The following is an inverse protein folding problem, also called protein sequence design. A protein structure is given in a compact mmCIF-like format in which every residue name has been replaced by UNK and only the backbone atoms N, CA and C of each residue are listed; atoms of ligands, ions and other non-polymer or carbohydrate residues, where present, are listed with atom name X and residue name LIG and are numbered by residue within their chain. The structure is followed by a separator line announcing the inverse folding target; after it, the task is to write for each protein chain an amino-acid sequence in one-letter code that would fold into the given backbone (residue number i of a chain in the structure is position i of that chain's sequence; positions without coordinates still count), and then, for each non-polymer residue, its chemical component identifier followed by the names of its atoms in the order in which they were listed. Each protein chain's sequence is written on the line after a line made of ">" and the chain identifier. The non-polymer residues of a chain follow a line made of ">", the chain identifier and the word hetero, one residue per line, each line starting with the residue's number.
data_IF_914042955376
#
_entry.id   IF_914042955376
#
_cell.length_a   1.000
_cell.length_b   1.000
_cell.length_c   1.000
_cell.angle_alpha   90.00
_cell.angle_beta   90.00
_cell.angle_gamma   90.00
#
_symmetry.space_group_name_H-M   'P 1'
#
loop_
_entity.id
_entity.type
_entity.pdbx_description
1 polymer ?
#
# COMPACT_ATOMS: atom_id res chain seq x y z
N UNK A 1 0.28 50.10 -17.05
CA UNK A 1 1.02 49.77 -15.48
C UNK A 1 0.57 49.78 -14.47
N UNK A 2 0.89 49.14 -12.92
CA UNK A 2 0.65 48.96 -12.12
C UNK A 2 -0.81 49.66 -11.91
N UNK A 3 -1.70 48.87 -11.05
CA UNK A 3 -2.76 49.42 -10.16
C UNK A 3 -2.56 49.35 -8.58
N UNK A 4 -2.67 50.27 -7.63
CA UNK A 4 -2.69 50.37 -6.17
C UNK A 4 -4.46 50.42 -5.88
N UNK A 5 -4.13 49.44 -4.40
CA UNK A 5 -4.37 49.78 -3.47
C UNK A 5 -4.53 48.67 -1.95
N UNK A 6 -3.94 49.36 -1.17
CA UNK A 6 -4.16 48.44 0.55
C UNK A 6 -5.05 48.10 1.05
N UNK A 7 -4.68 47.84 2.19
CA UNK A 7 -5.90 48.24 3.77
C UNK A 7 -6.94 46.71 3.88
N UNK A 8 -6.08 46.12 5.06
CA UNK A 8 -6.22 46.05 6.23
C UNK A 8 -7.72 46.55 6.87
N UNK A 9 -8.01 45.94 8.07
CA UNK A 9 -7.43 45.48 9.13
C UNK A 9 -8.69 44.30 9.74
N UNK A 10 -8.43 43.41 10.82
CA UNK A 10 -8.00 42.97 12.03
C UNK A 10 -8.63 42.01 12.88
N UNK A 11 -7.32 41.81 14.00
CA UNK A 11 -7.21 40.75 15.12
C UNK A 11 -8.57 41.10 16.34
N UNK A 12 -8.52 40.04 17.10
CA UNK A 12 -9.21 39.86 18.71
C UNK A 12 -9.01 38.43 19.05
N UNK A 13 -8.33 38.44 20.01
CA UNK A 13 -7.32 37.09 20.60
C UNK A 13 -8.35 36.81 22.10
N UNK A 14 -7.37 35.94 22.88
CA UNK A 14 -8.12 35.56 24.40
C UNK A 14 -9.68 34.65 24.76
N UNK A 15 -9.37 33.17 25.40
CA UNK A 15 -9.44 32.73 26.14
C UNK A 15 -11.18 32.17 26.89
N UNK A 16 -11.55 31.12 26.90
CA UNK A 16 -11.63 30.38 28.41
C UNK A 16 -12.28 29.20 27.99
N UNK A 17 -11.33 27.95 28.59
CA UNK A 17 -11.97 26.99 29.48
C UNK A 17 -13.03 26.28 29.61
N UNK A 18 -13.01 24.89 29.27
CA UNK A 18 -13.59 23.83 29.85
C UNK A 18 -14.93 23.53 29.75
N UNK A 19 -15.65 22.34 29.03
CA UNK A 19 -16.19 20.73 29.71
C UNK A 19 -16.42 19.56 29.15
N UNK A 20 -16.71 18.73 29.29
CA UNK A 20 -16.33 17.36 29.38
C UNK A 20 -17.35 16.95 27.79
N UNK A 21 -16.47 16.00 26.72
CA UNK A 21 -17.01 14.49 27.28
C UNK A 21 -15.82 13.54 26.55
N UNK A 22 -15.88 12.45 26.61
CA UNK A 22 -14.75 11.66 26.19
C UNK A 22 -15.03 11.48 24.61
N UNK A 23 -14.20 12.42 23.71
CA UNK A 23 -14.39 11.61 22.45
C UNK A 23 -14.10 10.11 22.28
N UNK A 24 -15.32 9.40 21.58
CA UNK A 24 -14.66 8.05 21.53
C UNK A 24 -13.49 8.56 20.50
N UNK A 25 -12.46 7.69 20.48
CA UNK A 25 -10.76 6.96 20.52
C UNK A 25 -11.34 6.66 18.54
N UNK A 26 -11.25 7.97 17.73
CA UNK A 26 -11.64 7.80 16.47
C UNK A 26 -10.01 7.89 15.73
N UNK A 27 -9.88 6.72 14.78
CA UNK A 27 -8.26 6.57 14.69
C UNK A 27 -7.40 7.21 14.20
N UNK A 28 -6.12 7.51 14.27
CA UNK A 28 -5.43 8.61 13.18
C UNK A 28 -4.86 8.73 12.23
N UNK A 29 -5.67 9.92 11.97
CA UNK A 29 -5.46 11.05 11.40
C UNK A 29 -5.50 12.59 11.46
N UNK A 30 -5.27 13.46 12.19
CA UNK A 30 -5.48 15.09 12.39
C UNK A 30 -6.13 15.34 11.51
N UNK A 31 -7.35 15.38 11.59
CA UNK A 31 -8.35 16.37 10.70
C UNK A 31 -8.23 17.86 10.92
N UNK A 32 -7.70 18.32 9.95
CA UNK A 32 -7.63 19.98 10.37
C UNK A 32 -9.01 20.45 10.31
N UNK A 33 -8.76 22.04 10.93
CA UNK A 33 -10.09 22.74 10.94
C UNK A 33 -10.57 22.98 9.27
N UNK A 34 -11.93 22.51 9.52
CA UNK A 34 -12.76 22.43 7.97
C UNK A 34 -12.64 21.20 7.17
N UNK A 35 -11.68 20.34 7.99
CA UNK A 35 -11.61 19.04 6.96
C UNK A 35 -13.01 18.35 6.65
N UNK A 36 -14.27 18.31 7.34
CA UNK A 36 -15.29 17.44 6.70
C UNK A 36 -16.28 18.43 5.81
N UNK A 37 -16.31 19.80 5.73
CA UNK A 37 -16.69 20.76 4.38
C UNK A 37 -15.66 20.68 3.68
N UNK A 38 -14.44 20.26 3.42
CA UNK A 38 -13.44 19.68 2.51
C UNK A 38 -13.74 18.43 1.37
N UNK A 39 -13.96 17.76 2.56
CA UNK A 39 -14.56 16.02 1.75
C UNK A 39 -15.65 15.96 1.65
N UNK A 40 -16.72 16.98 1.87
CA UNK A 40 -18.19 16.55 1.62
C UNK A 40 -17.97 17.85 -0.01
N UNK A 41 -17.45 18.58 -0.08
CA UNK A 41 -16.90 19.17 -1.42
C UNK A 41 -16.42 18.54 -2.12
N UNK A 42 -15.40 17.45 -2.08
CA UNK A 42 -14.93 16.71 -2.69
C UNK A 42 -15.34 15.48 -3.16
N UNK A 43 -16.36 15.09 -2.05
CA UNK A 43 -17.33 14.05 -2.68
C UNK A 43 -18.41 14.53 -3.56
N UNK A 44 -19.07 15.42 -3.29
CA UNK A 44 -19.77 16.28 -4.56
C UNK A 44 -18.93 16.51 -5.84
N UNK A 45 -17.64 16.81 -6.03
CA UNK A 45 -16.83 17.19 -6.94
C UNK A 45 -16.85 15.93 -7.65
N UNK A 46 -16.31 14.50 -7.26
CA UNK A 46 -16.22 13.27 -7.80
C UNK A 46 -17.11 12.75 -8.26
N UNK A 47 -18.61 12.77 -8.07
CA UNK A 47 -19.94 12.29 -8.68
C UNK A 47 -19.78 12.81 -9.83
N UNK A 48 -19.72 14.41 -10.13
CA UNK A 48 -19.92 15.61 -11.12
C UNK A 48 -18.83 15.22 -12.36
N UNK A 49 -17.66 14.81 -12.23
CA UNK A 49 -16.54 15.13 -12.64
C UNK A 49 -16.51 12.61 -13.16
N UNK A 50 -16.87 12.13 -12.59
CA UNK A 50 -17.28 10.44 -12.75
C UNK A 50 -18.55 10.40 -14.04
N UNK A 51 -19.28 11.30 -13.84
CA UNK A 51 -20.38 11.76 -14.70
C UNK A 51 -20.02 12.12 -16.27
N UNK A 52 -18.99 12.95 -16.12
CA UNK A 52 -18.41 13.31 -17.02
C UNK A 52 -17.23 12.50 -17.79
N UNK A 53 -16.76 11.85 -17.09
CA UNK A 53 -15.77 11.06 -17.69
C UNK A 53 -16.58 9.88 -18.21
N UNK A 54 -17.25 9.21 -17.39
CA UNK A 54 -17.93 8.03 -18.52
C UNK A 54 -18.55 8.24 -19.42
N UNK A 55 -19.20 9.44 -19.57
CA UNK A 55 -19.45 10.12 -20.98
C UNK A 55 -18.69 10.50 -21.92
N UNK A 56 -17.72 10.87 -21.77
CA UNK A 56 -16.77 11.03 -22.53
C UNK A 56 -15.52 10.05 -23.13
N UNK A 57 -15.60 8.51 -22.18
CA UNK A 57 -15.34 7.38 -22.39
C UNK A 57 -16.16 6.08 -22.99
N UNK A 58 -17.32 6.91 -22.85
CA UNK A 58 -18.23 5.80 -23.64
C UNK A 58 -18.31 5.77 -25.03
N UNK A 59 -18.24 7.34 -25.40
CA UNK A 59 -18.06 7.68 -26.73
C UNK A 59 -17.05 7.47 -27.41
N UNK A 60 -15.88 7.32 -26.59
CA UNK A 60 -14.56 6.96 -27.17
C UNK A 60 -14.46 5.91 -27.50
N UNK A 61 -14.89 4.85 -26.42
CA UNK A 61 -15.07 3.71 -27.08
C UNK A 61 -15.62 3.00 -28.36
N UNK A 62 -16.70 4.03 -28.64
CA UNK A 62 -17.97 3.34 -29.84
C UNK A 62 -17.57 4.07 -30.71
N UNK A 63 -17.36 5.33 -30.50
CA UNK A 63 -16.96 6.04 -32.21
C UNK A 63 -15.43 5.92 -32.34
N UNK A 64 -14.65 5.21 -31.46
CA UNK A 64 -12.92 4.99 -32.00
C UNK A 64 -12.32 6.11 -31.72
N UNK A 65 -13.03 7.75 -31.56
CA UNK A 65 -12.15 8.78 -31.39
C UNK A 65 -12.67 9.14 -29.72
N UNK A 66 -11.17 10.13 -29.49
CA UNK A 66 -11.47 10.86 -28.31
C UNK A 66 -11.43 12.40 -28.92
N UNK A 67 -13.07 12.77 -27.86
CA UNK A 67 -13.22 14.42 -28.35
C UNK A 67 -12.49 14.93 -27.97
N UNK A 68 -12.40 16.66 -28.03
CA UNK A 68 -11.89 17.50 -27.48
C UNK A 68 -11.62 17.90 -26.03
N UNK A 69 -13.01 17.63 -25.78
CA UNK A 69 -13.19 17.69 -24.34
C UNK A 69 -12.85 16.43 -23.60
N UNK A 70 -12.68 15.67 -23.54
CA UNK A 70 -11.72 14.08 -23.23
C UNK A 70 -10.42 14.20 -22.89
N UNK A 71 -9.82 14.69 -24.22
CA UNK A 71 -8.73 15.34 -23.86
C UNK A 71 -7.98 16.31 -22.75
N UNK A 72 -8.63 17.22 -22.85
CA UNK A 72 -8.53 17.97 -21.74
C UNK A 72 -9.01 17.85 -20.74
N UNK A 73 -10.26 16.88 -20.47
CA UNK A 73 -10.34 16.34 -19.18
C UNK A 73 -8.83 15.23 -18.46
N UNK A 74 -8.67 14.48 -19.43
CA UNK A 74 -7.56 13.66 -19.44
C UNK A 74 -6.17 14.42 -18.82
N UNK A 75 -5.98 15.50 -20.04
CA UNK A 75 -4.96 16.69 -20.12
C UNK A 75 -4.67 16.62 -18.66
N UNK A 76 -5.82 17.84 -18.14
CA UNK A 76 -6.34 18.25 -16.92
C UNK A 76 -6.06 17.42 -15.16
N UNK A 77 -5.92 15.85 -15.34
CA UNK A 77 -6.20 14.72 -14.31
C UNK A 77 -4.49 14.52 -14.81
N UNK A 78 -3.94 14.63 -15.66
CA UNK A 78 -2.63 14.49 -15.87
C UNK A 78 -1.74 14.64 -14.13
N UNK A 79 -1.10 13.46 -13.88
CA UNK A 79 -0.36 13.51 -12.29
C UNK A 79 1.63 14.76 -13.22
N UNK A 80 2.21 15.41 -12.39
CA UNK A 80 2.98 15.49 -12.56
C UNK A 80 4.22 14.17 -12.63
N UNK A 81 5.02 13.87 -13.38
CA UNK A 81 6.37 12.86 -13.65
C UNK A 81 6.99 12.90 -12.12
N UNK A 82 7.58 14.17 -11.64
CA UNK A 82 7.94 14.28 -10.18
C UNK A 82 7.16 13.74 -8.89
N UNK A 83 5.90 13.64 -9.48
CA UNK A 83 4.62 13.12 -8.12
C UNK A 83 4.61 11.89 -8.76
N UNK A 84 4.96 11.02 -9.28
CA UNK A 84 4.67 9.49 -9.62
C UNK A 84 5.93 8.59 -8.23
N UNK A 85 6.74 9.14 -8.44
CA UNK A 85 7.32 8.45 -6.97
C UNK A 85 6.96 9.09 -5.79
N UNK A 86 6.36 10.05 -5.58
CA UNK A 86 5.50 9.59 -4.04
C UNK A 86 4.67 8.68 -3.39
N UNK A 87 5.34 8.68 -2.68
CA UNK A 87 3.88 7.39 -1.41
C UNK A 87 2.63 8.51 -1.17
N UNK A 88 1.73 8.02 -1.39
CA UNK A 88 0.22 7.92 -1.47
C UNK A 88 0.12 8.53 -0.14
N UNK A 89 0.43 7.31 1.01
CA UNK A 89 0.78 7.86 2.33
C UNK A 89 1.29 8.91 2.89
N UNK A 90 2.36 9.69 2.39
CA UNK A 90 3.00 10.42 2.83
C UNK A 90 2.03 11.99 2.26
N UNK A 91 1.49 11.42 1.07
CA UNK A 91 0.98 12.93 0.74
C UNK A 91 -0.10 13.22 1.65
N UNK A 92 -0.30 15.00 1.67
CA UNK A 92 -1.13 15.77 2.36
C UNK A 92 -3.01 15.11 1.97
N UNK A 93 -3.46 15.80 2.42
CA UNK A 93 -4.96 14.94 2.24
C UNK A 93 -5.94 15.91 0.98
N UNK A 94 -4.70 17.06 0.61
CA UNK A 94 -4.98 18.15 -0.31
C UNK A 94 -4.95 17.40 -1.82
N UNK A 95 -3.26 16.49 -1.81
CA UNK A 95 -3.32 15.60 -2.90
C UNK A 95 -3.36 14.54 -2.82
N UNK A 96 -4.12 14.01 -1.85
CA UNK A 96 -5.16 12.62 -1.89
C UNK A 96 -6.03 12.67 -2.91
N UNK A 97 -6.80 14.36 -2.98
CA UNK A 97 -8.22 14.43 -3.68
C UNK A 97 -8.15 14.29 -5.16
N UNK A 98 -6.90 14.70 -5.77
CA UNK A 98 -6.78 14.21 -7.47
C UNK A 98 -6.49 12.58 -8.07
N UNK A 99 -5.94 11.78 -7.10
CA UNK A 99 -5.99 10.24 -7.31
C UNK A 99 -7.20 9.56 -7.40
N UNK A 100 -8.21 10.37 -6.34
CA UNK A 100 -9.45 9.34 -5.74
C UNK A 100 -10.35 10.20 -6.60
N UNK A 101 -10.19 11.13 -7.59
CA UNK A 101 -10.53 12.01 -8.72
C UNK A 101 -10.42 10.88 -9.94
N UNK A 102 -8.82 10.58 -10.03
CA UNK A 102 -8.66 9.83 -11.12
C UNK A 102 -9.47 8.43 -11.00
N UNK A 103 -9.57 7.64 -10.45
CA UNK A 103 -9.81 6.56 -10.00
C UNK A 103 -11.50 6.60 -10.46
N UNK A 104 -11.91 7.24 -9.70
CA UNK A 104 -13.46 7.59 -9.90
C UNK A 104 -13.90 7.46 -10.83
N UNK A 105 -13.04 8.88 -11.72
CA UNK A 105 -13.73 9.20 -13.25
C UNK A 105 -12.96 8.23 -13.66
N UNK A 106 -11.79 7.70 -14.35
CA UNK A 106 -10.91 6.98 -15.56
C UNK A 106 -10.89 5.05 -14.86
N UNK A 107 -10.85 4.90 -13.61
CA UNK A 107 -10.91 3.59 -13.30
C UNK A 107 -12.46 3.06 -13.36
N UNK A 108 -13.52 4.11 -12.32
CA UNK A 108 -14.91 3.62 -12.64
C UNK A 108 -15.35 3.68 -13.78
N UNK A 109 -14.70 4.73 -15.07
CA UNK A 109 -15.43 4.14 -16.44
C UNK A 109 -14.81 2.48 -17.17
N UNK A 110 -13.47 2.32 -17.00
CA UNK A 110 -13.01 1.04 -16.96
C UNK A 110 -13.75 -0.55 -16.10
N UNK A 111 -14.78 0.00 -15.15
CA UNK A 111 -14.84 -0.79 -14.64
C UNK A 111 -16.27 -0.98 -14.90
N UNK A 112 -17.36 -0.15 -14.96
CA UNK A 112 -18.42 -0.32 -15.94
C UNK A 112 -18.36 -0.71 -17.62
N UNK A 113 -16.96 -0.29 -18.59
CA UNK A 113 -16.75 -0.72 -19.46
C UNK A 113 -16.85 -2.73 -19.64
N UNK A 114 -16.04 -3.39 -18.45
CA UNK A 114 -15.98 -4.46 -17.92
C UNK A 114 -17.55 -5.14 -17.86
N UNK A 115 -18.04 -4.25 -17.11
CA UNK A 115 -19.66 -4.78 -17.12
C UNK A 115 -20.27 -4.46 -18.32
N UNK A 116 -20.19 -3.95 -19.27
CA UNK A 116 -20.87 -3.27 -20.44
C UNK A 116 -20.10 -4.96 -21.58
N UNK A 117 -19.38 -5.60 -20.98
CA UNK A 117 -19.03 -6.52 -21.81
C UNK A 117 -17.69 -6.77 -22.16
N UNK A 118 -16.50 -5.87 -21.93
CA UNK A 118 -15.14 -5.89 -22.75
C UNK A 118 -14.48 -6.86 -22.45
N UNK A 119 -13.37 -7.47 -22.63
CA UNK A 119 -12.71 -8.35 -22.94
C UNK A 119 -11.27 -8.32 -22.11
N UNK A 120 -10.97 -9.02 -21.64
CA UNK A 120 -9.74 -8.92 -21.03
C UNK A 120 -8.76 -8.04 -21.41
N UNK A 121 -8.32 -8.18 -22.64
CA UNK A 121 -7.78 -7.51 -23.38
C UNK A 121 -7.72 -6.32 -24.19
N UNK A 122 -9.18 -5.67 -23.97
CA UNK A 122 -9.25 -4.53 -23.92
C UNK A 122 -9.38 -3.83 -23.04
N UNK A 123 -10.10 -4.29 -21.80
CA UNK A 123 -9.69 -3.57 -20.79
C UNK A 123 -8.64 -3.41 -20.50
N UNK A 124 -7.03 -4.18 -20.49
CA UNK A 124 -5.91 -4.15 -20.80
C UNK A 124 -5.48 -3.26 -21.11
N UNK A 125 -5.36 -3.07 -22.80
CA UNK A 125 -4.79 -2.31 -23.68
C UNK A 125 -5.35 -1.04 -23.44
N UNK A 126 -7.09 -0.53 -22.65
CA UNK A 126 -7.74 0.46 -22.28
C UNK A 126 -6.83 1.28 -21.08
N UNK A 127 -6.47 0.45 -19.96
CA UNK A 127 -6.16 0.88 -19.04
C UNK A 127 -4.31 1.33 -18.67
N UNK A 128 -3.68 0.62 -19.91
CA UNK A 128 -2.35 0.98 -20.32
C UNK A 128 -2.40 2.38 -21.00
N UNK A 129 -3.93 2.42 -21.88
CA UNK A 129 -3.29 3.68 -22.60
C UNK A 129 -3.78 5.05 -21.46
N UNK A 130 -5.17 4.31 -20.56
CA UNK A 130 -5.50 5.91 -19.48
C UNK A 130 -4.10 6.23 -18.96
N UNK A 131 -3.51 5.02 -18.00
CA UNK A 131 -2.32 5.01 -17.12
C UNK A 131 -1.15 5.84 -17.71
N UNK A 132 -0.93 5.66 -18.96
CA UNK A 132 -0.05 6.87 -19.74
C UNK A 132 -0.45 8.30 -20.18
N UNK A 133 -1.56 8.00 -20.86
CA UNK A 133 -2.02 9.37 -20.60
C UNK A 133 -2.09 10.23 -19.82
N UNK A 134 -2.78 9.44 -18.57
CA UNK A 134 -2.70 9.98 -16.67
C UNK A 134 -1.29 10.39 -16.78
N UNK A 135 -0.51 10.12 -17.00
CA UNK A 135 1.12 10.03 -16.58
C UNK A 135 1.24 9.29 -15.22
N UNK A 136 0.93 8.47 -14.81
CA UNK A 136 0.40 7.98 -13.36
C UNK A 136 2.01 7.03 -13.62
N UNK A 137 2.21 6.32 -14.46
CA UNK A 137 3.78 5.77 -14.55
C UNK A 137 4.33 5.86 -15.54
N UNK A 138 5.68 5.51 -16.11
CA UNK A 138 6.00 5.06 -17.64
C UNK A 138 5.32 3.28 -17.98
N UNK A 139 5.30 3.59 -19.51
CA UNK A 139 4.22 2.65 -19.91
C UNK A 139 4.85 1.26 -19.27
N UNK A 140 6.13 0.85 -19.48
CA UNK A 140 6.52 -0.39 -18.79
C UNK A 140 6.33 -0.97 -17.57
N UNK A 141 5.84 0.22 -16.51
CA UNK A 141 5.25 -0.24 -15.14
C UNK A 141 3.91 0.02 -15.15
N UNK A 142 3.60 0.86 -16.22
CA UNK A 142 2.32 0.40 -16.27
C UNK A 142 1.32 -0.91 -16.79
N UNK A 143 2.20 -1.15 -17.78
CA UNK A 143 1.83 -2.70 -18.27
C UNK A 143 2.13 -3.66 -17.37
N UNK A 144 3.40 -3.57 -16.59
CA UNK A 144 3.50 -4.71 -15.52
C UNK A 144 2.87 -4.90 -14.16
N UNK A 145 2.64 -3.33 -13.86
CA UNK A 145 1.33 -3.17 -13.13
C UNK A 145 -0.14 -3.86 -12.96
N UNK A 146 -0.54 -3.49 -14.44
CA UNK A 146 -1.89 -4.06 -14.86
C UNK A 146 -2.14 -5.32 -15.20
N UNK A 147 -0.77 -5.67 -15.92
CA UNK A 147 -0.87 -7.43 -16.13
C UNK A 147 -0.96 -8.32 -14.77
N UNK A 148 -0.02 -7.96 -14.00
CA UNK A 148 -0.16 -8.68 -12.57
C UNK A 148 -1.47 -8.60 -11.68
N UNK A 149 -2.23 -7.73 -11.92
CA UNK A 149 -3.65 -7.21 -11.20
C UNK A 149 -4.82 -8.07 -11.66
N UNK A 150 -4.44 -7.70 -13.24
CA UNK A 150 -5.79 -7.61 -14.24
C UNK A 150 -7.00 -8.48 -14.20
N UNK A 151 -6.33 -9.81 -13.69
CA UNK A 151 -7.47 -10.79 -13.63
C UNK A 151 -7.88 -10.82 -12.69
N UNK A 152 -7.58 -10.44 -10.98
CA UNK A 152 -7.65 -10.40 -9.85
C UNK A 152 -8.76 -9.47 -10.19
N UNK A 153 -8.68 -8.15 -10.50
CA UNK A 153 -9.38 -6.94 -10.60
C UNK A 153 -11.04 -7.73 -11.59
N UNK A 154 -10.57 -8.28 -12.19
CA UNK A 154 -11.77 -8.73 -13.45
C UNK A 154 -12.62 -9.95 -12.05
N UNK A 155 -12.21 -10.58 -11.56
CA UNK A 155 -12.43 -11.36 -11.16
C UNK A 155 -13.43 -10.53 -9.84
N UNK A 156 -13.03 -10.18 -9.08
CA UNK A 156 -13.67 -8.76 -8.45
C UNK A 156 -14.92 -8.00 -8.84
N UNK A 157 -14.42 -7.50 -10.38
CA UNK A 157 -15.66 -6.49 -10.91
C UNK A 157 -16.81 -8.04 -11.04
N UNK A 158 -16.49 -8.69 -11.62
CA UNK A 158 -17.39 -9.78 -12.45
C UNK A 158 -18.33 -10.37 -11.14
N UNK A 159 -17.85 -10.52 -9.96
CA UNK A 159 -18.34 -11.04 -8.78
C UNK A 159 -19.00 -9.87 -7.58
N UNK A 160 -18.85 -9.21 -7.97
CA UNK A 160 -19.04 -7.70 -6.98
C UNK A 160 -20.18 -6.78 -8.20
N UNK A 161 -21.23 -7.44 -8.66
CA UNK A 161 -22.19 -6.14 -9.72
C UNK A 161 -22.85 -4.92 -8.48
N UNK A 162 -22.54 -4.87 -7.04
CA UNK A 162 -22.76 -4.13 -6.01
C UNK A 162 -21.67 -3.02 -5.78
N UNK A 163 -20.27 -3.58 -6.59
CA UNK A 163 -19.20 -2.65 -6.48
C UNK A 163 -19.52 -1.40 -6.87
N UNK A 164 -18.94 -0.19 -6.20
CA UNK A 164 -19.18 1.12 -7.17
C UNK A 164 -17.78 1.91 -7.11
N UNK A 165 -17.83 2.13 -7.91
CA UNK A 165 -16.43 3.02 -8.14
C UNK A 165 -16.23 3.78 -6.70
N UNK A 166 -16.60 4.62 -5.87
CA UNK A 166 -16.40 4.85 -4.39
C UNK A 166 -16.03 3.66 -3.86
N UNK A 167 -16.44 2.94 -3.58
CA UNK A 167 -15.89 2.05 -2.86
C UNK A 167 -14.60 1.16 -3.43
N UNK A 168 -14.58 0.74 -4.24
CA UNK A 168 -13.49 0.66 -5.12
C UNK A 168 -12.13 1.54 -4.85
N UNK A 169 -12.44 2.83 -5.32
CA UNK A 169 -11.22 3.78 -5.43
C UNK A 169 -11.11 3.81 -3.18
N UNK A 170 -12.13 3.49 -2.33
CA UNK A 170 -11.53 4.34 -1.34
C UNK A 170 -11.00 2.94 -0.55
N UNK A 171 -11.28 1.70 -1.03
CA UNK A 171 -10.64 0.23 -0.17
C UNK A 171 -8.89 0.64 -0.85
N UNK A 172 -8.97 1.09 -2.50
CA UNK A 172 -7.78 1.10 -2.78
C UNK A 172 -6.89 2.22 -2.14
N UNK A 173 -7.18 3.79 -2.22
CA UNK A 173 -6.54 4.66 -1.66
C UNK A 173 -6.54 4.64 0.04
N UNK A 174 -7.56 4.22 1.09
CA UNK A 174 -7.63 4.23 1.96
C UNK A 174 -7.55 5.83 2.66
N UNK A 175 -7.80 6.26 1.53
CA UNK A 175 -7.29 8.22 2.16
C UNK A 175 -8.63 8.94 2.46
N UNK A 176 -7.97 10.39 3.75
CA UNK A 176 -9.25 10.97 3.93
C UNK A 176 -9.99 11.89 3.24
N UNK A 177 -9.64 11.86 1.79
CA UNK A 177 -10.52 12.28 0.71
C UNK A 177 -11.32 11.79 -0.42
N UNK A 178 -10.74 9.87 0.02
CA UNK A 178 -11.47 9.06 -0.88
C UNK A 178 -12.41 8.15 0.32
N UNK A 179 -13.71 8.46 0.79
CA UNK A 179 -13.84 7.77 2.28
C UNK A 179 -14.78 6.73 1.60
N UNK A 180 -14.87 5.55 2.75
CA UNK A 180 -15.68 4.15 2.64
C UNK A 180 -16.40 4.73 2.98
N UNK A 181 -17.94 4.95 2.65
CA UNK A 181 -19.30 4.98 2.75
C UNK A 181 -20.29 3.88 2.81
N UNK A 182 -19.36 2.56 2.46
CA UNK A 182 -19.66 1.31 2.25
C UNK A 182 -20.05 0.32 3.00
N UNK A 183 -22.05 0.12 3.66
CA UNK A 183 -21.77 -1.01 4.38
C UNK A 183 -21.37 -2.28 4.29
N UNK A 184 -21.37 -2.63 3.13
CA UNK A 184 -20.79 -4.19 3.21
C UNK A 184 -19.33 -3.96 3.20
N UNK A 185 -18.56 -3.20 3.63
CA UNK A 185 -17.03 -2.91 4.16
C UNK A 185 -17.26 -2.68 5.51
N UNK A 186 -17.83 -1.90 5.51
CA UNK A 186 -17.96 -1.17 7.42
C UNK A 186 -19.26 -1.50 8.58
N UNK A 187 -20.00 -2.41 8.12
CA UNK A 187 -21.23 -3.15 9.00
C UNK A 187 -21.02 -4.65 9.38
N UNK A 188 -19.39 -4.83 10.43
CA UNK A 188 -19.63 -5.92 10.48
C UNK A 188 -18.96 -5.90 12.36
N UNK A 189 -19.49 -7.04 13.27
CA UNK A 189 -19.56 -7.00 14.34
C UNK A 189 -18.88 -8.78 14.97
N UNK A 190 -18.62 -8.54 16.14
CA UNK A 190 -17.94 -9.89 16.92
C UNK A 190 -18.16 -10.43 17.98
N UNK A 191 -18.95 -11.52 17.59
CA UNK A 191 -19.79 -12.02 19.56
C UNK A 191 -18.24 -12.14 20.53
N UNK A 192 -18.18 -11.74 21.72
CA UNK A 192 -17.42 -11.45 22.22
C UNK A 192 -17.99 -12.22 23.45
N UNK A 193 -16.99 -13.46 24.31
CA UNK A 193 -17.27 -14.36 24.64
C UNK A 193 -17.67 -13.26 26.49
N UNK A 194 -19.26 -13.39 26.82
CA UNK A 194 -20.03 -12.47 28.27
C UNK A 194 -19.26 -12.81 29.30
N UNK A 195 -18.21 -14.04 29.55
CA UNK A 195 -17.71 -15.00 30.71
C UNK A 195 -16.42 -14.62 30.23
N UNK A 196 -15.68 -13.89 29.63
CA UNK A 196 -14.39 -13.17 28.89
C UNK A 196 -14.05 -12.53 30.57
N UNK A 197 -12.81 -12.45 30.91
CA UNK A 197 -12.38 -11.69 32.39
C UNK A 197 -12.19 -10.50 31.99
N UNK A 198 -13.10 -9.46 32.75
CA UNK A 198 -13.11 -8.17 32.36
C UNK A 198 -11.88 -7.39 32.80
N UNK A 199 -11.29 -6.11 31.98
CA UNK A 199 -10.25 -5.39 32.52
C UNK A 199 -10.35 -4.26 33.57
N UNK A 200 -10.30 -5.27 34.92
CA UNK A 200 -10.77 -4.27 35.78
C UNK A 200 -9.95 -3.09 36.06
N UNK A 201 -8.58 -3.02 35.97
CA UNK A 201 -7.49 -2.24 36.21
C UNK A 201 -6.35 -1.96 35.19
N UNK A 202 -5.90 -0.53 35.57
CA UNK A 202 -4.77 0.01 34.68
C UNK A 202 -3.24 -0.51 35.32
N UNK A 203 -2.59 -0.51 34.00
CA UNK A 203 -1.38 -0.69 34.13
C UNK A 203 -0.45 0.20 34.82
N UNK A 204 -1.04 1.29 35.08
CA UNK A 204 0.12 2.27 35.14
C UNK A 204 0.66 1.98 36.25
N UNK A 205 0.30 1.35 37.41
CA UNK A 205 0.95 1.16 38.68
C UNK A 205 2.24 -0.13 38.48
N UNK A 206 2.49 -1.03 37.36
CA UNK A 206 3.12 -1.84 37.52
C UNK A 206 4.58 -1.42 37.03
N UNK A 207 5.37 -2.01 38.04
CA UNK A 207 6.93 -1.55 38.30
C UNK A 207 7.29 -1.70 36.65
N UNK A 208 7.92 -0.64 36.75
CA UNK A 208 8.61 0.08 35.08
C UNK A 208 9.58 -0.93 34.62
N UNK A 209 10.73 -1.89 35.60
CA UNK A 209 11.70 -2.61 35.42
C UNK A 209 12.28 -3.68 36.50
N UNK A 210 12.03 -4.95 35.96
CA UNK A 210 12.59 -6.14 37.09
C UNK A 210 13.26 -6.78 36.38
N UNK A 211 13.47 -8.27 36.83
CA UNK A 211 14.77 -9.28 36.99
C UNK A 211 14.14 -10.00 36.04
N UNK A 212 12.74 -10.17 35.79
CA UNK A 212 11.63 -10.51 34.96
C UNK A 212 11.49 -10.17 33.22
N UNK A 213 11.64 -9.39 33.40
CA UNK A 213 11.66 -8.24 32.25
C UNK A 213 12.24 -8.94 30.82
N UNK A 214 11.57 -9.14 29.66
CA UNK A 214 11.96 -9.56 28.55
C UNK A 214 12.46 -8.64 27.62
N UNK A 215 13.74 -8.88 26.73
CA UNK A 215 14.13 -7.83 26.04
C UNK A 215 14.07 -8.29 24.96
N UNK A 216 12.62 -7.96 23.96
CA UNK A 216 12.33 -8.08 22.39
C UNK A 216 13.17 -7.18 21.76
N UNK A 217 13.83 -7.79 20.57
CA UNK A 217 14.06 -7.01 19.68
C UNK A 217 12.62 -7.04 18.58
N UNK A 218 12.79 -5.90 17.76
CA UNK A 218 11.88 -5.99 16.92
C UNK A 218 12.73 -5.48 15.51
N UNK A 219 12.24 -6.27 13.98
CA UNK A 219 12.66 -6.31 12.84
C UNK A 219 11.78 -6.48 11.97
N UNK A 220 11.68 -5.23 11.33
CA UNK A 220 10.00 -5.21 10.26
C UNK A 220 10.54 -4.06 8.29
N UNK A 221 9.80 -4.43 7.69
CA UNK A 221 10.10 -3.49 6.73
C UNK A 221 11.06 -3.46 6.08
N UNK A 222 11.64 -4.74 6.48
CA UNK A 222 13.33 -4.82 5.09
C UNK A 222 13.44 -4.65 4.30
N UNK A 223 12.63 -4.92 3.24
CA UNK A 223 12.04 -4.20 1.47
C UNK A 223 13.69 -4.70 0.81
N UNK A 224 13.63 -6.57 1.01
CA UNK A 224 15.22 -6.97 0.19
C UNK A 224 14.95 -6.73 -0.91
N UNK A 225 15.92 -5.83 -1.89
CA UNK A 225 15.85 -5.90 -3.45
C UNK A 225 16.91 -6.65 -3.96
N UNK A 226 16.51 -7.61 -4.54
CA UNK A 226 17.43 -8.33 -5.24
C UNK A 226 18.13 -7.87 -6.65
N UNK A 227 17.51 -6.80 -6.98
CA UNK A 227 17.48 -5.85 -8.16
C UNK A 227 18.72 -4.90 -7.78
N UNK A 228 18.73 -4.50 -6.72
CA UNK A 228 19.46 -3.93 -6.54
C UNK A 228 20.92 -3.70 -6.76
N UNK A 229 21.31 -2.58 -7.39
CA UNK A 229 22.83 -2.14 -7.75
C UNK A 229 23.72 -0.85 -7.65
N UNK A 230 23.83 -0.79 -6.98
CA UNK A 230 25.15 0.44 -6.34
C UNK A 230 26.17 1.17 -7.72
N UNK A 231 25.62 2.72 -8.02
CA UNK A 231 25.49 3.07 -8.95
C UNK A 231 24.61 3.07 -10.19
N UNK A 232 23.55 2.22 -10.14
CA UNK A 232 22.65 2.65 -10.75
C UNK A 232 21.80 3.57 -10.50
N UNK A 233 20.44 3.98 -11.25
CA UNK A 233 20.19 5.20 -11.59
C UNK A 233 19.27 5.15 -10.34
N UNK A 234 19.09 6.28 -9.41
CA UNK A 234 18.22 6.66 -8.42
C UNK A 234 17.42 7.23 -7.95
N UNK A 235 17.51 8.30 -9.45
CA UNK A 235 16.67 9.30 -9.66
C UNK A 235 15.80 8.68 -10.89
N UNK A 236 15.05 7.59 -11.19
CA UNK A 236 14.83 7.16 -11.91
C UNK A 236 12.97 7.58 -12.56
N UNK A 237 12.68 8.22 -11.38
CA UNK A 237 11.25 8.54 -11.51
C UNK A 237 10.31 7.48 -11.37
N UNK A 238 10.51 6.26 -11.07
CA UNK A 238 9.85 5.10 -10.85
C UNK A 238 9.01 4.98 -9.08
N UNK A 239 8.27 4.11 -8.65
CA UNK A 239 8.00 4.22 -7.50
C UNK A 239 9.61 3.20 -6.88
N UNK A 240 10.16 2.48 -7.01
CA UNK A 240 11.58 1.64 -6.74
C UNK A 240 12.24 2.06 -7.84
N UNK A 241 13.70 2.83 -7.33
CA UNK A 241 14.99 3.34 -8.36
C UNK A 241 16.26 1.72 -7.86
N UNK A 242 17.28 2.57 -8.45
CA UNK A 242 18.17 1.94 -7.96
C UNK A 242 18.90 0.31 -8.61
N UNK A 243 17.60 -0.09 -9.28
CA UNK A 243 17.76 -1.62 -9.59
C UNK A 243 18.33 -1.67 -11.03
N UNK A 244 18.87 -2.96 -11.24
CA UNK A 244 19.76 -3.19 -12.75
C UNK A 244 18.18 -2.34 -14.05
N UNK A 245 17.30 -2.79 -13.60
CA UNK A 245 16.75 -2.40 -14.88
C UNK A 245 16.33 -0.95 -15.31
N UNK A 246 17.07 -0.26 -14.79
CA UNK A 246 17.35 1.46 -14.48
C UNK A 246 18.91 1.86 -15.46
N UNK A 247 19.35 1.08 -14.93
CA UNK A 247 20.43 1.46 -15.76
C UNK A 247 21.52 2.45 -14.90
N UNK A 248 22.41 2.65 -14.76
CA UNK A 248 23.67 3.29 -15.08
C UNK A 248 23.19 5.02 -15.62
N UNK A 249 23.29 5.79 -14.31
CA UNK A 249 22.90 7.33 -15.34
C UNK A 249 23.91 8.05 -15.65
N UNK A 250 23.94 8.83 -16.84
CA UNK A 250 24.88 10.14 -16.89
C UNK A 250 25.54 10.58 -16.13
N UNK A 251 25.00 11.28 -15.07
CA UNK A 251 25.70 12.12 -13.56
C UNK A 251 25.68 11.05 -12.30
N UNK A 252 27.16 10.88 -12.19
CA UNK A 252 27.54 9.90 -11.16
C UNK A 252 26.70 10.27 -9.74
N UNK A 253 26.41 11.39 -9.74
CA UNK A 253 25.73 11.51 -8.13
C UNK A 253 24.39 11.20 -8.18
N UNK A 254 23.81 10.97 -9.51
CA UNK A 254 22.65 10.24 -9.42
C UNK A 254 22.30 8.68 -9.32
N UNK A 255 23.49 8.40 -8.93
CA UNK A 255 24.35 6.76 -9.00
C UNK A 255 23.45 6.39 -7.39
N UNK A 256 23.40 5.17 -6.87
CA UNK A 256 23.31 4.41 -6.15
C UNK A 256 24.48 4.34 -4.94
N UNK A 257 23.87 4.53 -3.82
CA UNK A 257 24.91 4.31 -2.75
C UNK A 257 25.23 2.63 -2.42
N UNK A 258 26.03 2.06 -1.82
CA UNK A 258 26.56 1.09 -1.42
C UNK A 258 25.67 0.45 -0.66
N UNK A 259 25.37 1.17 0.52
CA UNK A 259 24.50 0.47 1.60
C UNK A 259 23.22 0.47 1.77
N UNK A 260 22.43 0.96 0.66
CA UNK A 260 21.03 2.16 0.54
C UNK A 260 21.26 3.18 0.28
N UNK A 261 20.12 4.23 -0.34
CA UNK A 261 20.10 5.36 -0.96
C UNK A 261 18.80 6.17 -0.04
N UNK A 262 18.89 7.36 -0.09
CA UNK A 262 18.52 8.25 0.00
C UNK A 262 16.98 8.88 -0.79
N UNK A 263 16.51 8.46 -1.67
CA UNK A 263 15.77 8.65 -2.99
C UNK A 263 14.91 7.12 -2.73
N UNK A 264 14.31 7.16 -3.90
CA UNK A 264 13.10 6.10 -3.68
C UNK A 264 14.02 4.53 -3.98
N UNK A 265 14.78 3.95 -3.48
CA UNK A 265 15.09 2.73 -3.24
C UNK A 265 14.98 1.93 -2.40
N UNK A 266 14.67 0.58 -2.17
CA UNK A 266 14.31 -0.61 -1.59
C UNK A 266 16.38 -0.81 -0.89
N UNK A 267 15.87 -2.20 0.05
CA UNK A 267 17.29 -2.13 1.03
C UNK A 267 17.86 -3.28 0.05
N UNK A 268 19.39 -2.95 -0.26
CA UNK A 268 20.86 -3.96 -0.73
C UNK A 268 20.79 -5.28 0.17
N UNK A 269 21.05 -6.30 -0.21
CA UNK A 269 21.31 -7.34 0.21
C UNK A 269 22.63 -7.29 1.70
N UNK A 270 23.56 -6.48 1.25
CA UNK A 270 24.82 -6.33 2.39
C UNK A 270 23.99 -5.18 3.46
N UNK A 271 23.31 -4.43 3.25
CA UNK A 271 22.46 -3.87 4.23
C UNK A 271 21.56 -4.77 5.20
N UNK A 272 20.89 -5.81 4.95
CA UNK A 272 19.91 -6.28 5.31
C UNK A 272 20.87 -7.54 6.30
N UNK A 273 21.97 -7.80 5.58
CA UNK A 273 22.67 -8.77 6.21
C UNK A 273 23.84 -8.23 6.84
N UNK A 274 24.05 -7.04 7.12
CA UNK A 274 25.05 -5.85 8.37
C UNK A 274 23.80 -6.18 9.50
N UNK A 275 23.08 -5.65 9.06
CA UNK A 275 21.66 -5.53 10.41
C UNK A 275 21.15 -6.76 11.18
N UNK A 276 21.10 -7.33 10.37
CA UNK A 276 20.51 -9.25 10.84
C UNK A 276 21.74 -9.55 12.06
N UNK A 277 23.29 -9.35 11.62
CA UNK A 277 24.49 -9.50 12.10
C UNK A 277 24.53 -8.82 13.16
N UNK A 278 24.83 -7.39 12.70
CA UNK A 278 24.81 -6.74 14.27
C UNK A 278 23.70 -5.88 15.65
N UNK A 279 22.51 -6.93 14.97
CA UNK A 279 21.17 -6.79 15.76
C UNK A 279 22.15 -8.30 16.53
N UNK A 280 22.32 -9.34 16.13
CA UNK A 280 23.19 -10.56 16.87
C UNK A 280 24.17 -10.34 17.66
N UNK A 281 25.63 -9.44 17.53
CA UNK A 281 26.59 -9.00 17.96
C UNK A 281 25.41 -8.54 19.51
N UNK A 282 25.13 -7.03 18.88
CA UNK A 282 24.80 -5.88 19.82
C UNK A 282 23.15 -6.52 20.78
N UNK A 283 22.62 -7.31 20.49
CA UNK A 283 21.37 -7.77 21.73
C UNK A 283 21.68 -9.15 21.28
N UNK A 284 22.89 -9.69 21.50
CA UNK A 284 22.72 -11.50 22.01
C UNK A 284 22.24 -11.57 23.20
N UNK A 285 21.60 -10.92 24.30
CA UNK A 285 20.84 -11.28 25.18
C UNK A 285 19.65 -10.67 25.28
N UNK A 286 19.05 -10.51 24.14
CA UNK A 286 17.42 -10.53 23.53
C UNK A 286 17.24 -11.92 23.81
N UNK A 287 16.04 -11.87 24.47
CA UNK A 287 15.07 -13.37 24.93
C UNK A 287 14.14 -13.70 23.43
N UNK A 288 14.06 -13.08 22.88
CA UNK A 288 12.82 -12.81 21.44
C UNK A 288 13.25 -11.98 20.61
N UNK A 289 13.17 -12.05 19.38
CA UNK A 289 13.02 -11.60 18.07
C UNK A 289 11.62 -11.73 17.43
N UNK A 290 10.86 -10.29 16.92
CA UNK A 290 9.98 -10.35 16.32
C UNK A 290 10.20 -9.82 14.98
N UNK A 291 9.83 -10.43 13.92
CA UNK A 291 10.17 -10.26 12.36
C UNK A 291 8.88 -10.23 11.65
N UNK A 292 8.23 -8.94 11.64
CA UNK A 292 6.86 -8.40 11.47
C UNK A 292 6.52 -8.24 9.79
N UNK A 293 7.26 -8.69 8.89
CA UNK A 293 7.12 -8.67 7.45
C UNK A 293 7.66 -7.76 6.77
N UNK A 294 7.42 -7.68 5.71
CA UNK A 294 7.40 -6.68 4.71
C UNK A 294 8.91 -6.84 3.75
N UNK A 295 9.36 -8.45 3.88
CA UNK A 295 10.43 -8.56 2.99
C UNK A 295 10.29 -8.07 1.30
N UNK A 296 9.67 -8.18 0.74
CA UNK A 296 9.79 -7.84 -0.83
C UNK A 296 9.51 -6.68 -0.99
N UNK A 297 10.93 -5.98 -1.78
CA UNK A 297 10.53 -5.03 -2.57
C UNK A 297 9.76 -4.12 -3.32
N UNK A 298 9.40 -2.59 -3.29
CA UNK A 298 8.47 -2.27 -3.59
C UNK A 298 8.12 -1.92 -4.89
N UNK A 299 9.75 -2.74 -6.30
CA UNK A 299 9.50 -3.23 -7.32
C UNK A 299 8.33 -4.20 -7.89
N UNK A 300 7.33 -3.59 -7.32
CA UNK A 300 6.16 -4.58 -7.25
C UNK A 300 5.44 -5.27 -9.09
N UNK A 301 6.00 -4.43 -9.71
CA UNK A 301 5.47 -4.62 -11.14
C UNK A 301 6.41 -4.99 -11.82
N UNK A 302 7.32 -6.31 -11.15
CA UNK A 302 8.96 -7.07 -11.45
C UNK A 302 8.61 -8.37 -10.86
N UNK A 303 7.57 -8.46 -10.11
CA UNK A 303 7.26 -9.14 -9.11
C UNK A 303 6.74 -10.51 -9.41
N UNK A 304 6.71 -11.84 -8.80
CA UNK A 304 6.13 -13.49 -9.12
C UNK A 304 6.61 -13.91 -8.07
N UNK A 305 5.84 -14.85 -8.09
CA UNK A 305 5.44 -16.03 -6.88
C UNK A 305 6.42 -16.70 -6.89
N UNK A 306 7.82 -17.06 -7.99
CA UNK A 306 8.80 -17.33 -7.86
C UNK A 306 9.92 -16.50 -7.09
N UNK A 307 9.82 -15.08 -7.49
CA UNK A 307 10.60 -14.04 -6.87
C UNK A 307 10.27 -13.90 -5.39
N UNK A 308 9.02 -13.62 -4.85
CA UNK A 308 8.82 -13.68 -3.90
C UNK A 308 9.61 -15.04 -2.87
N UNK A 309 9.27 -16.06 -3.44
CA UNK A 309 9.98 -17.19 -2.86
C UNK A 309 11.65 -16.98 -2.32
N UNK A 310 12.11 -16.79 -3.29
CA UNK A 310 13.73 -16.47 -3.35
C UNK A 310 13.65 -15.74 -2.23
N UNK A 311 13.16 -14.05 -2.17
CA UNK A 311 13.58 -12.91 -0.84
C UNK A 311 12.70 -13.87 0.33
N UNK A 312 12.01 -14.12 0.53
CA UNK A 312 11.61 -14.49 1.52
C UNK A 312 12.58 -15.76 2.15
N UNK A 313 12.70 -17.03 1.25
CA UNK A 313 13.62 -17.78 1.94
C UNK A 313 15.03 -17.30 2.25
N UNK A 314 15.76 -16.24 1.52
CA UNK A 314 17.32 -15.65 1.63
C UNK A 314 17.19 -14.82 3.15
N UNK A 315 15.68 -14.18 3.48
CA UNK A 315 15.59 -13.86 4.87
C UNK A 315 15.79 -14.53 5.69
N UNK A 316 14.72 -14.96 5.66
CA UNK A 316 14.08 -16.07 6.85
C UNK A 316 15.56 -16.64 7.18
N UNK A 317 16.02 -17.75 5.70
CA UNK A 317 17.40 -18.23 5.80
C UNK A 317 18.40 -17.46 6.95
N UNK A 318 18.77 -16.36 6.68
CA UNK A 318 19.85 -15.37 7.15
C UNK A 318 18.73 -15.24 9.03
N UNK A 319 17.94 -15.18 8.87
CA UNK A 319 17.43 -14.97 10.48
C UNK A 319 17.85 -16.12 11.54
N UNK A 320 17.42 -17.50 10.46
CA UNK A 320 17.45 -18.48 10.99
C UNK A 320 18.80 -19.41 11.27
N UNK A 321 19.83 -19.14 10.30
CA UNK A 321 21.10 -18.89 10.53
C UNK A 321 21.78 -18.12 11.39
N UNK A 322 21.18 -16.73 11.73
CA UNK A 322 21.58 -15.63 13.09
C UNK A 322 21.13 -15.81 14.17
N UNK A 323 19.71 -16.63 14.28
CA UNK A 323 19.17 -16.59 15.79
C UNK A 323 18.58 -18.33 15.66
N UNK A 324 19.29 -19.30 15.74
CA UNK A 324 19.54 -20.69 16.23
C UNK A 324 18.67 -21.51 16.73
N UNK A 325 18.91 -20.37 18.27
CA UNK A 325 18.49 -20.88 19.44
C UNK A 325 17.30 -19.89 20.27
N UNK A 326 17.46 -18.09 19.69
CA UNK A 326 16.77 -17.05 20.03
C UNK A 326 15.63 -17.42 19.35
N UNK A 327 14.10 -17.59 19.71
CA UNK A 327 12.51 -17.65 18.88
C UNK A 327 12.88 -16.36 17.91
N UNK A 328 12.49 -16.36 16.94
CA UNK A 328 11.96 -15.21 16.01
C UNK A 328 10.58 -15.89 15.76
N UNK A 329 9.61 -14.81 16.16
CA UNK A 329 8.01 -14.49 15.78
C UNK A 329 8.02 -14.07 14.58
N UNK A 330 7.69 -14.59 13.76
CA UNK A 330 7.64 -14.10 12.31
C UNK A 330 5.65 -13.19 11.85
N UNK A 331 5.96 -12.80 11.14
CA UNK A 331 4.29 -12.32 10.37
C UNK A 331 4.52 -12.06 8.89
N UNK A 332 3.52 -11.93 8.28
CA UNK A 332 3.10 -11.47 7.18
C UNK A 332 2.79 -10.29 7.07
N UNK A 333 3.61 -9.20 6.24
CA UNK A 333 3.16 -7.78 5.66
C UNK A 333 2.41 -7.96 4.76
N UNK A 334 1.86 -6.70 4.18
CA UNK A 334 1.57 -6.95 3.15
C UNK A 334 2.22 -7.66 1.35
N UNK A 335 3.48 -6.83 1.34
CA UNK A 335 4.31 -7.22 0.60
C UNK A 335 4.57 -8.70 0.11
N UNK A 336 4.93 -9.67 0.90
CA UNK A 336 5.26 -11.10 1.08
C UNK A 336 4.31 -11.66 -0.69
N UNK A 337 2.76 -11.09 -0.54
CA UNK A 337 1.98 -12.09 -1.76
C UNK A 337 2.18 -11.56 -2.79
N UNK A 338 1.54 -12.83 -3.42
CA UNK A 338 1.95 -11.93 -5.09
C UNK A 338 0.45 -12.17 -5.89
N UNK A 339 -0.17 -11.22 -6.36
CA UNK A 339 0.32 -9.78 -6.54
C UNK A 339 0.32 -9.22 -5.32
N UNK A 340 0.68 -8.28 -4.62
CA UNK A 340 0.97 -7.06 -3.63
C UNK A 340 -0.22 -7.00 -2.76
N UNK A 341 -0.43 -7.21 -1.76
CA UNK A 341 -1.31 -7.30 -0.61
C UNK A 341 -3.32 -8.40 -1.45
N UNK A 342 -2.62 -9.61 -1.92
CA UNK A 342 -3.85 -9.84 -2.14
C UNK A 342 -3.84 -11.42 -1.35
N UNK A 343 -4.06 -11.21 -0.23
CA UNK A 343 -4.34 -12.31 0.28
C UNK A 343 -5.86 -13.22 -0.17
N UNK A 344 -5.55 -14.11 -0.54
CA UNK A 344 -6.92 -15.19 -0.78
C UNK A 344 -7.07 -16.14 0.38
N UNK A 345 -8.04 -15.96 0.87
CA UNK A 345 -8.86 -16.99 2.38
C UNK A 345 -9.69 -18.65 2.29
N UNK A 346 -9.22 -19.08 1.00
CA UNK A 346 -9.40 -20.20 0.24
C UNK A 346 -11.20 -20.48 0.08
N UNK A 347 -11.55 -19.03 -0.11
CA UNK A 347 -13.22 -18.86 -0.12
C UNK A 347 -13.16 -18.64 -1.81
N UNK A 348 -12.31 -18.58 -2.81
CA UNK A 348 -12.42 -18.29 -3.91
C UNK A 348 -12.01 -19.73 -4.94
N UNK A 349 -12.51 -19.97 -5.89
CA UNK A 349 -12.60 -21.24 -6.53
C UNK A 349 -11.73 -21.27 -7.58
N UNK A 350 -10.57 -20.48 -7.65
CA UNK A 350 -9.37 -19.69 -8.60
C UNK A 350 -8.05 -20.48 -7.87
N UNK A 351 -7.68 -21.49 -8.46
CA UNK A 351 -6.24 -22.06 -7.80
C UNK A 351 -5.23 -21.16 -8.21
N UNK A 352 -5.06 -20.17 -9.30
CA UNK A 352 -4.22 -19.30 -9.79
C UNK A 352 -4.34 -18.13 -9.19
N UNK A 353 -5.14 -17.83 -7.94
CA UNK A 353 -5.25 -16.80 -7.23
C UNK A 353 -5.00 -17.41 -5.71
N UNK A 354 -4.83 -18.57 -5.52
CA UNK A 354 -4.59 -19.02 -4.30
C UNK A 354 -3.43 -18.38 -3.47
N UNK A 355 -3.27 -17.70 -2.35
CA UNK A 355 -1.86 -17.42 -1.28
C UNK A 355 -1.86 -18.70 -0.68
N UNK A 356 -2.31 -19.67 -0.54
CA UNK A 356 -2.25 -21.06 0.35
C UNK A 356 -0.47 -21.39 -0.12
N UNK A 357 0.24 -20.86 -1.28
CA UNK A 357 1.48 -20.90 -1.29
C UNK A 357 2.37 -20.81 -0.61
N UNK A 358 2.44 -19.25 -0.59
CA UNK A 358 2.61 -18.50 1.16
C UNK A 358 2.55 -19.13 2.23
N UNK A 359 1.67 -19.08 2.24
CA UNK A 359 1.25 -19.64 3.95
C UNK A 359 1.71 -21.39 4.20
N UNK A 360 2.11 -21.79 3.37
CA UNK A 360 2.73 -23.29 3.42
C UNK A 360 4.04 -23.02 2.92
N UNK A 361 4.68 -22.46 2.62
CA UNK A 361 6.19 -21.79 3.13
C UNK A 361 6.56 -21.35 4.04
N UNK A 362 5.38 -20.18 4.73
CA UNK A 362 6.02 -19.91 5.73
C UNK A 362 5.74 -21.03 7.03
N UNK A 363 4.84 -22.18 6.93
CA UNK A 363 4.47 -22.82 7.95
C UNK A 363 5.88 -23.55 8.00
N UNK A 364 6.41 -24.09 6.53
CA UNK A 364 7.43 -24.53 6.28
C UNK A 364 9.27 -24.39 7.66
N UNK A 365 9.25 -23.11 7.07
CA UNK A 365 9.99 -22.12 7.46
C UNK A 365 10.46 -21.43 8.61
N UNK A 366 9.23 -21.27 9.37
CA UNK A 366 9.13 -21.04 10.55
C UNK A 366 9.00 -21.87 11.59
N UNK A 367 8.73 -23.57 11.05
CA UNK A 367 8.55 -24.79 11.87
C UNK A 367 10.15 -24.44 12.69
N UNK A 368 11.10 -24.16 12.28
CA UNK A 368 12.41 -24.09 13.33
C UNK A 368 12.05 -23.41 14.86
N UNK A 369 11.51 -21.90 15.09
CA UNK A 369 11.12 -21.59 16.32
C UNK A 369 9.93 -21.75 16.91
N UNK A 370 8.74 -22.41 15.80
CA UNK A 370 6.93 -22.33 16.32
C UNK A 370 7.17 -23.69 16.36
N UNK A 371 6.20 -23.81 17.40
CA UNK A 371 5.64 -25.25 17.96
C UNK A 371 4.57 -25.90 16.94
N UNK A 372 4.95 -27.18 16.65
CA UNK A 372 3.56 -27.68 16.05
C UNK A 372 2.25 -27.45 15.82
N UNK A 373 2.17 -26.71 17.30
CA UNK A 373 0.40 -26.14 17.09
C UNK A 373 0.12 -25.37 16.19
N UNK A 374 1.39 -24.21 16.18
CA UNK A 374 0.45 -22.92 15.32
C UNK A 374 0.77 -23.35 13.96
N UNK A 375 1.70 -24.44 13.19
CA UNK A 375 1.65 -25.17 11.97
C UNK A 375 0.13 -24.63 11.24
N UNK A 376 -0.97 -25.07 11.75
CA UNK A 376 -2.24 -25.60 11.72
C UNK A 376 -2.63 -24.22 10.85
N UNK A 377 -3.06 -23.26 11.35
CA UNK A 377 -3.21 -21.64 11.93
C UNK A 377 -2.50 -20.99 10.55
N UNK A 378 -0.95 -21.42 10.49
CA UNK A 378 -0.30 -20.41 9.39
C UNK A 378 -0.33 -21.14 8.22
N UNK A 379 -0.66 -22.17 7.75
CA UNK A 379 -1.27 -23.12 6.61
C UNK A 379 -2.61 -22.60 6.49
N UNK A 380 -3.55 -22.23 6.92
CA UNK A 380 -4.90 -21.94 6.88
C UNK A 380 -4.69 -20.47 6.68
N UNK A 381 -3.98 -19.54 7.31
CA UNK A 381 -4.51 -17.96 6.69
C UNK A 381 -2.94 -16.85 7.37
N UNK A 382 -2.03 -17.73 7.67
CA UNK A 382 -0.93 -16.97 8.01
C UNK A 382 -0.62 -16.57 9.63
N UNK A 383 -1.54 -16.75 10.45
CA UNK A 383 -1.59 -16.64 11.59
C UNK A 383 -1.38 -17.76 12.65
N UNK A 384 -0.83 -17.42 13.84
CA UNK A 384 -0.66 -18.54 14.90
C UNK A 384 -1.24 -17.73 16.64
#
# INVERSE_FOLDING_TARGET
>A
MKRNVSVLLGTVMLSLVLLQTPQTVQGDRLQPKGYRETVEKLQKFYVQFEDKVSREFRRWKEDGTMSQHFRQLIHASAINKNERAQEIRELPTAREGPLCTICRGFGGSVLEFRREGASREEVFNTTVELCTMLNLQEESICRGLIELNIDTILYIVDNRPDLTSASLCAVVFQSGACVLDDPSFTEWEVDVDPNGTPVTASKTGTAQRGPNDLKIVQITDLHFDPNYRTGYNAECGAPACCRESQGVPDDAEAGAGHWGDYRNCDTPWNAVEDLIDRVAEEHSDADIVYHTGDIIDHGIWETSIGYNVRSINRVIGKLRDTFPETPVYNILGNHEAHPTNVYELGEVSRPDFSTNWLYHLSADLWSHWLPRAADQTIRLGGYY
#
